data_IF_959290567839
#
_entry.id   IF_959290567839
#
_cell.length_a   1.000
_cell.length_b   1.000
_cell.length_c   1.000
_cell.angle_alpha   90.00
_cell.angle_beta   90.00
_cell.angle_gamma   90.00
#
_symmetry.space_group_name_H-M   'P 1'
#
loop_
_entity.id
_entity.type
_entity.pdbx_description
1 polymer ?
#
# COMPACT_ATOMS: atom_id res chain seq x y z
N UNK A 1 39.80 5.31 -8.99
CA UNK A 1 38.82 5.42 -7.37
C UNK A 1 39.15 6.90 -7.55
N UNK A 2 37.81 8.08 -7.44
CA UNK A 2 38.08 9.40 -6.71
C UNK A 2 38.39 9.85 -5.58
N UNK A 3 38.74 10.53 -5.18
CA UNK A 3 39.49 10.82 -3.94
C UNK A 3 38.63 11.13 -3.17
N UNK A 4 37.40 12.06 -2.97
CA UNK A 4 36.18 11.69 -2.03
C UNK A 4 35.80 9.89 -2.36
N UNK A 5 35.33 9.53 -3.35
CA UNK A 5 34.70 8.19 -2.78
C UNK A 5 35.46 7.40 -1.95
N UNK A 6 36.66 7.35 -2.47
CA UNK A 6 37.41 6.58 -1.34
C UNK A 6 37.40 7.25 0.16
N UNK A 7 37.29 8.70 0.38
CA UNK A 7 37.19 8.87 1.93
C UNK A 7 36.08 8.70 2.29
N UNK A 8 35.03 8.58 2.08
CA UNK A 8 33.53 7.91 2.07
C UNK A 8 33.60 6.47 2.12
N UNK A 9 34.76 6.16 1.67
CA UNK A 9 34.44 4.43 2.07
C UNK A 9 35.65 4.06 3.27
N UNK A 10 36.02 4.90 3.43
CA UNK A 10 37.12 4.74 4.95
C UNK A 10 36.47 5.36 6.12
N UNK A 11 35.69 6.69 6.27
CA UNK A 11 34.56 7.07 7.02
C UNK A 11 33.18 5.96 7.36
N UNK A 12 33.29 4.85 6.47
CA UNK A 12 32.32 3.80 7.06
C UNK A 12 33.16 3.25 8.23
N UNK A 13 34.34 3.26 8.36
CA UNK A 13 35.01 2.25 9.61
C UNK A 13 35.12 3.06 10.77
N UNK A 14 35.04 4.59 10.78
CA UNK A 14 34.89 5.42 11.49
C UNK A 14 33.63 5.25 12.45
N UNK A 15 33.39 5.96 14.02
CA UNK A 15 32.26 6.25 14.64
C UNK A 15 31.87 8.28 14.29
N UNK A 16 31.10 8.74 13.87
CA UNK A 16 30.87 10.16 13.31
C UNK A 16 30.86 11.02 14.66
N UNK A 17 30.07 10.73 15.29
CA UNK A 17 29.53 11.21 16.77
C UNK A 17 29.95 10.00 17.76
N UNK A 18 31.08 9.95 18.35
CA UNK A 18 30.63 8.80 19.44
C UNK A 18 29.71 9.32 20.64
N UNK A 19 29.10 10.50 20.95
CA UNK A 19 28.30 10.90 21.70
C UNK A 19 26.91 10.47 21.48
N UNK A 20 26.65 10.45 19.86
CA UNK A 20 25.12 10.50 19.56
C UNK A 20 25.44 8.87 19.11
N UNK A 21 26.38 8.20 18.56
CA UNK A 21 26.29 7.07 18.10
C UNK A 21 27.46 6.07 18.50
N UNK A 22 26.98 4.68 18.92
CA UNK A 22 28.08 3.62 19.91
C UNK A 22 28.68 2.83 18.53
N UNK A 23 28.17 2.91 17.27
CA UNK A 23 28.54 1.66 16.51
C UNK A 23 28.93 2.68 15.25
N UNK A 24 29.99 2.09 14.17
CA UNK A 24 30.71 2.80 13.35
C UNK A 24 29.20 3.22 11.82
N UNK A 25 29.66 3.30 10.99
CA UNK A 25 28.77 3.81 9.63
C UNK A 25 28.79 2.53 9.14
N UNK A 26 29.53 1.62 9.17
CA UNK A 26 29.61 0.34 8.56
C UNK A 26 28.19 -0.54 9.39
N UNK A 27 28.59 -0.50 10.07
CA UNK A 27 27.82 -1.66 11.61
C UNK A 27 26.29 -1.07 11.19
N UNK A 28 25.60 0.39 11.37
CA UNK A 28 24.70 0.88 11.53
C UNK A 28 24.06 0.23 10.11
N UNK A 29 24.99 0.36 8.85
CA UNK A 29 24.49 0.17 7.24
C UNK A 29 24.47 -1.51 6.99
N UNK A 30 24.93 -2.18 8.13
CA UNK A 30 24.52 -3.56 8.16
C UNK A 30 23.19 -4.12 8.45
N UNK A 31 22.85 -3.38 9.42
CA UNK A 31 21.53 -3.35 10.15
C UNK A 31 20.05 -3.17 9.09
N UNK A 32 19.70 -4.55 8.86
CA UNK A 32 18.43 -4.47 7.82
C UNK A 32 17.22 -4.59 9.01
N UNK A 33 16.20 -5.41 7.86
CA UNK A 33 14.98 -4.84 7.65
C UNK A 33 14.39 -4.37 8.99
N UNK A 34 13.65 -3.42 8.82
CA UNK A 34 12.67 -2.77 9.74
C UNK A 34 11.49 -3.26 9.64
N UNK A 35 10.62 -2.68 10.89
CA UNK A 35 8.88 -2.91 11.16
C UNK A 35 8.07 -2.47 9.66
N UNK A 36 7.34 -3.44 9.91
CA UNK A 36 6.15 -3.25 8.12
C UNK A 36 5.81 -1.88 8.88
N UNK A 37 6.02 -0.85 8.37
CA UNK A 37 5.43 0.71 8.84
C UNK A 37 5.75 1.88 8.16
N UNK A 38 5.05 3.11 8.29
CA UNK A 38 5.44 3.89 7.04
C UNK A 38 7.53 4.16 7.59
N UNK A 39 7.18 4.63 9.02
CA UNK A 39 8.57 4.85 9.70
C UNK A 39 9.85 3.63 9.66
N UNK A 40 9.25 2.69 9.63
CA UNK A 40 10.26 1.52 9.19
C UNK A 40 10.57 1.46 7.69
N UNK A 41 9.60 1.88 6.39
CA UNK A 41 10.00 2.47 5.49
C UNK A 41 11.11 3.10 4.88
N UNK A 42 10.74 4.62 5.71
CA UNK A 42 11.74 5.49 5.82
C UNK A 42 12.85 5.38 6.15
N UNK A 43 13.20 4.62 7.47
CA UNK A 43 14.27 4.03 7.81
C UNK A 43 15.05 3.20 6.87
N UNK A 44 14.42 2.51 5.97
CA UNK A 44 14.91 1.46 4.76
C UNK A 44 15.26 2.10 3.97
N UNK A 45 14.47 2.84 3.47
CA UNK A 45 15.01 3.93 2.03
C UNK A 45 16.19 4.70 2.12
N UNK A 46 16.47 5.49 3.50
CA UNK A 46 17.24 6.26 4.02
C UNK A 46 18.40 5.23 4.40
N UNK A 47 18.82 4.44 4.76
CA UNK A 47 19.73 3.25 4.59
C UNK A 47 20.02 3.36 2.83
N UNK A 48 19.07 2.74 1.97
CA UNK A 48 19.48 2.93 0.64
C UNK A 48 20.62 3.85 0.41
N UNK A 49 19.50 5.28 0.82
CA UNK A 49 20.34 6.46 0.39
C UNK A 49 21.88 6.54 1.02
N UNK A 50 22.18 6.36 2.07
CA UNK A 50 22.89 6.39 2.54
C UNK A 50 24.29 5.88 2.35
N UNK A 51 24.05 4.27 1.54
CA UNK A 51 24.87 3.45 0.51
C UNK A 51 24.86 4.13 -0.16
N UNK A 52 23.85 4.03 -1.26
CA UNK A 52 24.48 5.39 -2.43
C UNK A 52 25.35 6.41 -2.46
N UNK A 53 25.32 7.31 -1.43
CA UNK A 53 25.31 8.46 -1.11
C UNK A 53 27.33 8.20 -0.52
N UNK A 54 27.73 6.75 -0.43
CA UNK A 54 29.00 6.53 -0.15
C UNK A 54 29.90 6.32 -1.56
N UNK A 55 28.95 6.48 -2.91
CA UNK A 55 29.25 6.55 -4.17
C UNK A 55 30.00 5.17 -4.56
N UNK A 56 29.65 4.08 -4.34
CA UNK A 56 30.35 2.19 -4.55
C UNK A 56 29.94 2.46 -5.75
N UNK A 57 28.67 2.59 -6.21
CA UNK A 57 28.15 2.25 -7.18
C UNK A 57 28.36 3.02 -8.81
N UNK A 58 29.30 3.84 -8.16
CA UNK A 58 29.93 5.08 -9.77
C UNK A 58 30.96 4.13 -10.02
N UNK A 59 31.80 3.19 -9.23
CA UNK A 59 32.64 2.59 -9.89
C UNK A 59 33.06 1.23 -10.71
N UNK A 60 33.51 1.06 -12.21
CA UNK A 60 32.98 0.30 -12.89
C UNK A 60 34.01 -1.16 -12.42
N UNK A 61 33.49 -2.41 -11.84
CA UNK A 61 34.02 -3.50 -11.13
C UNK A 61 33.42 -4.15 -12.17
N UNK A 62 33.15 -3.96 -13.54
CA UNK A 62 32.78 -4.81 -14.80
C UNK A 62 34.07 -6.11 -14.82
N UNK A 63 35.58 -5.64 -14.55
CA UNK A 63 36.35 -6.22 -14.62
C UNK A 63 36.83 -7.40 -13.56
N UNK A 64 36.32 -7.49 -12.49
CA UNK A 64 36.20 -7.95 -11.65
C UNK A 64 35.32 -9.40 -11.38
N UNK A 65 35.41 -10.62 -11.72
CA UNK A 65 34.69 -11.45 -11.30
C UNK A 65 33.02 -11.76 -10.14
N UNK A 66 31.93 -11.76 -10.66
CA UNK A 66 30.80 -11.22 -9.46
C UNK A 66 31.57 -12.38 -8.38
N UNK A 67 31.62 -13.35 -8.46
CA UNK A 67 32.03 -14.73 -7.24
C UNK A 67 33.01 -14.23 -6.27
N UNK A 68 33.96 -13.33 -6.93
CA UNK A 68 35.08 -12.40 -6.16
C UNK A 68 34.72 -11.10 -5.60
N UNK A 69 34.01 -10.41 -6.19
CA UNK A 69 33.18 -9.23 -5.69
C UNK A 69 32.53 -10.02 -3.97
N UNK A 70 31.97 -11.06 -4.26
CA UNK A 70 30.75 -11.62 -3.17
C UNK A 70 31.45 -12.10 -2.38
N UNK A 71 32.92 -12.64 -2.75
CA UNK A 71 34.19 -12.81 -1.59
C UNK A 71 34.74 -11.87 -0.76
N UNK A 72 34.73 -10.86 -1.54
CA UNK A 72 35.27 -9.40 -1.07
C UNK A 72 33.93 -8.86 0.22
N UNK A 73 32.95 -8.84 -0.26
CA UNK A 73 32.17 -8.49 0.16
C UNK A 73 31.38 -9.47 1.64
N UNK A 74 31.53 -10.89 1.40
CA UNK A 74 31.34 -11.44 2.77
C UNK A 74 32.18 -11.38 3.76
N UNK A 75 33.82 -11.12 3.19
CA UNK A 75 34.68 -10.35 3.85
C UNK A 75 34.35 -9.62 5.07
N UNK A 76 34.09 -8.19 4.23
CA UNK A 76 33.82 -6.69 4.55
C UNK A 76 32.21 -6.74 5.27
N UNK A 77 31.34 -7.69 5.30
CA UNK A 77 30.06 -8.11 5.94
C UNK A 77 30.19 -8.80 7.20
N UNK A 78 30.78 -9.57 7.31
CA UNK A 78 30.77 -10.36 8.61
C UNK A 78 31.99 -10.14 9.75
N UNK A 79 33.16 -9.41 9.14
CA UNK A 79 34.76 -8.53 9.70
C UNK A 79 33.96 -7.91 10.82
N UNK A 80 34.48 -7.85 11.60
CA UNK A 80 34.82 -6.90 12.86
C UNK A 80 35.72 -5.51 12.19
N UNK A 81 34.60 -4.19 12.40
CA UNK A 81 35.39 -3.02 11.51
C UNK A 81 36.87 -2.55 12.22
N UNK A 82 37.17 -3.19 13.41
CA UNK A 82 38.59 -2.60 14.00
C UNK A 82 39.59 -3.71 13.11
N UNK A 83 39.18 -4.85 12.28
CA UNK A 83 40.38 -5.39 12.01
C UNK A 83 39.85 -5.41 10.05
N UNK A 84 38.84 -4.09 9.86
CA UNK A 84 38.87 -4.05 8.48
C UNK A 84 39.70 -2.56 8.64
N UNK A 85 39.68 -2.03 9.73
CA UNK A 85 40.35 -1.00 9.67
C UNK A 85 41.79 -1.24 9.98
N UNK A 86 42.28 -2.17 10.17
CA UNK A 86 43.62 -2.31 10.25
C UNK A 86 44.28 -3.21 8.84
N UNK A 87 43.25 -3.88 7.72
CA UNK A 87 43.64 -4.43 6.90
C UNK A 87 44.67 -3.88 6.04
N UNK A 88 46.03 -4.22 6.02
CA UNK A 88 46.87 -3.82 4.59
C UNK A 88 47.34 -4.58 3.55
N UNK A 89 47.10 -4.43 2.69
CA UNK A 89 47.45 -2.99 1.80
C UNK A 89 46.43 -1.85 1.60
N UNK A 90 46.27 -0.69 1.69
CA UNK A 90 45.15 0.35 1.91
C UNK A 90 44.01 -0.15 0.73
N UNK A 91 44.80 -0.69 -0.44
CA UNK A 91 44.13 -0.45 -2.20
C UNK A 91 43.14 -1.85 -1.68
N UNK A 92 43.30 -3.53 -0.74
CA UNK A 92 42.91 -4.44 -0.43
C UNK A 92 41.82 -3.81 0.41
N UNK A 93 41.85 -3.55 1.62
CA UNK A 93 41.08 -2.46 2.23
C UNK A 93 39.71 -1.25 1.62
N UNK A 94 40.01 -0.65 0.88
CA UNK A 94 39.10 0.13 -0.25
C UNK A 94 38.72 -1.30 -1.19
N UNK A 95 38.67 -2.05 -1.67
CA UNK A 95 38.31 -3.47 -2.62
C UNK A 95 37.37 -4.32 -1.72
N UNK A 96 37.82 -4.44 -0.14
CA UNK A 96 36.58 -4.94 0.14
C UNK A 96 35.46 -3.99 0.98
N UNK A 97 35.86 -2.82 0.96
CA UNK A 97 34.46 -1.75 1.27
C UNK A 97 34.07 -1.54 0.14
N UNK A 98 34.53 -0.98 -0.73
CA UNK A 98 33.52 -1.17 -2.79
C UNK A 98 32.55 -2.37 -2.41
N UNK A 99 33.32 -3.25 -2.27
CA UNK A 99 32.15 -5.08 -2.57
C UNK A 99 31.03 -5.04 -1.38
N UNK A 100 31.60 -4.65 -0.03
CA UNK A 100 30.67 -4.53 0.87
C UNK A 100 29.77 -3.68 0.66
N UNK A 101 29.80 -2.15 0.39
CA UNK A 101 28.77 -1.55 0.06
C UNK A 101 28.25 -1.13 -1.32
N UNK A 102 28.83 -2.06 -2.02
CA UNK A 102 27.59 -2.44 -2.84
C UNK A 102 26.90 -3.66 -2.73
N UNK A 103 27.33 -4.75 -2.28
CA UNK A 103 26.35 -6.16 -1.87
C UNK A 103 25.47 -5.56 -0.60
N UNK A 104 25.69 -4.54 0.06
CA UNK A 104 24.45 -3.73 1.09
C UNK A 104 23.73 -3.01 0.43
N UNK A 105 23.88 -2.13 -0.41
CA UNK A 105 22.96 -1.22 -1.74
C UNK A 105 22.04 -2.23 -2.17
N UNK A 106 22.68 -3.07 -2.74
CA UNK A 106 21.51 -4.23 -3.46
C UNK A 106 20.60 -5.05 -2.33
N UNK A 107 21.35 -5.58 -1.04
CA UNK A 107 20.11 -6.08 -0.27
C UNK A 107 19.56 -5.31 0.40
N UNK A 108 20.08 -3.71 0.67
CA UNK A 108 18.93 -2.83 1.01
C UNK A 108 18.12 -2.25 0.42
N UNK A 109 18.30 -2.33 -1.42
CA UNK A 109 17.00 -2.18 -2.11
C UNK A 109 15.90 -3.37 -1.78
N UNK A 110 16.44 -4.59 -1.99
CA UNK A 110 15.54 -5.66 -1.85
C UNK A 110 14.90 -5.96 -0.60
N UNK A 111 15.36 -5.26 0.56
CA UNK A 111 14.88 -4.87 1.96
C UNK A 111 13.67 -3.89 2.19
N UNK A 112 14.10 -2.95 1.62
CA UNK A 112 12.75 -2.01 0.77
C UNK A 112 11.56 -2.62 0.12
N UNK A 113 11.52 -3.49 -0.83
CA UNK A 113 11.08 -3.91 -1.63
C UNK A 113 10.16 -4.98 -0.90
N UNK A 114 10.86 -6.52 -0.32
CA UNK A 114 10.19 -6.91 0.32
C UNK A 114 9.29 -6.16 1.94
N UNK A 115 9.72 -5.07 2.53
CA UNK A 115 9.35 -4.55 3.32
C UNK A 115 7.66 -3.50 3.03
N UNK A 116 8.04 -3.08 1.82
CA UNK A 116 7.03 -2.87 1.04
C UNK A 116 5.70 -3.36 0.92
N UNK A 117 6.15 -4.76 0.20
CA UNK A 117 5.02 -5.77 -0.39
C UNK A 117 4.29 -6.02 1.17
N UNK A 118 4.99 -6.40 2.28
CA UNK A 118 4.61 -6.48 3.46
C UNK A 118 3.58 -5.39 4.35
N UNK A 119 4.22 -4.40 3.84
CA UNK A 119 2.96 -3.49 4.17
C UNK A 119 1.75 -3.09 3.70
N UNK A 120 2.19 -3.42 2.30
CA UNK A 120 1.13 -3.18 1.43
C UNK A 120 0.05 -4.22 1.99
N UNK A 121 0.35 -5.72 2.28
CA UNK A 121 -0.36 -6.38 2.06
C UNK A 121 -0.97 -6.77 3.02
N UNK A 122 -0.27 -6.79 4.63
CA UNK A 122 -0.72 -6.63 6.08
C UNK A 122 -1.58 -5.35 6.31
N UNK A 123 -1.18 -4.40 6.13
CA UNK A 123 -1.38 -3.12 6.84
C UNK A 123 -2.51 -2.35 6.32
N UNK A 124 -2.44 -2.39 4.56
CA UNK A 124 -3.11 -1.54 4.06
C UNK A 124 -4.68 -2.97 3.45
N UNK A 125 -3.71 -3.62 3.00
CA UNK A 125 -5.01 -4.23 1.69
C UNK A 125 -6.00 -5.37 2.81
N UNK A 126 -5.06 -5.67 3.62
CA UNK A 126 -5.68 -6.86 4.78
C UNK A 126 -6.57 -6.25 5.75
N UNK A 127 -6.02 -5.22 5.94
CA UNK A 127 -6.56 -4.12 7.01
C UNK A 127 -7.94 -3.44 6.33
N UNK A 128 -8.24 -3.40 5.37
CA UNK A 128 -9.45 -2.44 4.21
C UNK A 128 -10.12 -3.68 4.30
N UNK A 129 -9.66 -5.32 3.73
CA UNK A 129 -10.50 -6.12 3.54
C UNK A 129 -11.71 -6.38 4.93
N UNK A 130 -10.70 -6.26 6.07
CA UNK A 130 -11.01 -6.83 7.31
C UNK A 130 -12.45 -5.56 7.90
N UNK A 131 -11.63 -4.41 7.76
CA UNK A 131 -12.57 -3.41 8.32
C UNK A 131 -13.65 -3.11 7.04
N UNK A 132 -13.92 -3.65 5.85
CA UNK A 132 -15.15 -4.11 5.06
C UNK A 132 -15.92 -4.91 5.67
N UNK A 133 -15.64 -6.49 6.15
CA UNK A 133 -16.15 -7.18 6.71
C UNK A 133 -16.40 -6.49 7.93
N UNK A 134 -15.79 -6.38 8.77
CA UNK A 134 -16.18 -5.91 10.35
C UNK A 134 -18.23 -4.55 9.85
N UNK A 135 -17.95 -3.97 8.94
CA UNK A 135 -18.65 -3.22 8.80
C UNK A 135 -19.90 -3.64 8.23
N UNK A 136 -19.75 -4.83 7.15
CA UNK A 136 -20.80 -5.89 6.62
C UNK A 136 -21.16 -6.11 8.10
N UNK A 137 -20.86 -7.50 8.48
CA UNK A 137 -20.67 -8.27 9.59
C UNK A 137 -22.05 -7.22 10.39
N UNK A 138 -21.61 -5.69 10.81
CA UNK A 138 -22.67 -4.83 11.81
C UNK A 138 -24.01 -4.47 11.01
N UNK A 139 -23.78 -4.71 9.61
CA UNK A 139 -24.89 -4.34 9.14
C UNK A 139 -26.07 -5.43 8.88
N UNK A 140 -25.47 -6.47 8.96
CA UNK A 140 -26.23 -7.90 8.83
C UNK A 140 -27.24 -8.06 9.44
N UNK A 141 -27.53 -7.79 11.00
CA UNK A 141 -28.72 -7.90 11.62
C UNK A 141 -29.65 -7.07 11.53
N UNK A 142 -29.51 -5.77 11.31
CA UNK A 142 -30.30 -4.30 10.71
C UNK A 142 -30.81 -4.73 8.76
N UNK A 143 -30.34 -5.69 8.48
CA UNK A 143 -31.08 -6.15 6.93
C UNK A 143 -31.42 -6.99 7.07
N UNK A 144 -31.18 -8.23 7.78
CA UNK A 144 -32.04 -9.39 8.32
C UNK A 144 -33.40 -8.92 8.91
N UNK A 145 -33.01 -8.31 9.47
CA UNK A 145 -34.46 -7.53 10.12
C UNK A 145 -35.46 -7.00 9.37
N UNK A 146 -34.95 -5.95 8.78
CA UNK A 146 -35.70 -5.23 7.59
C UNK A 146 -35.79 -6.27 6.44
N UNK A 147 -35.33 -6.81 5.89
CA UNK A 147 -35.69 -8.22 4.61
C UNK A 147 -36.93 -8.93 5.71
N UNK A 148 -36.68 -9.16 6.56
CA UNK A 148 -37.74 -10.11 7.39
C UNK A 148 -38.97 -9.47 7.18
N UNK A 149 -39.18 -8.31 7.38
CA UNK A 149 -40.51 -7.72 7.30
C UNK A 149 -41.25 -7.36 5.51
N UNK A 150 -40.29 -6.91 4.64
CA UNK A 150 -40.27 -7.01 3.39
C UNK A 150 -40.66 -8.72 2.62
N UNK A 151 -39.98 -9.24 3.19
CA UNK A 151 -40.17 -11.09 2.86
C UNK A 151 -42.03 -10.87 3.12
N UNK A 152 -42.47 -11.01 4.72
CA UNK A 152 -43.84 -11.47 5.38
C UNK A 152 -44.81 -10.46 4.87
N UNK A 153 -44.73 -9.15 4.02
CA UNK A 153 -45.39 -9.23 3.38
C UNK A 153 -45.08 -9.04 2.15
N UNK A 154 -44.55 -9.55 1.22
CA UNK A 154 -44.13 -10.31 -0.19
C UNK A 154 -44.83 -11.87 0.03
N UNK A 155 -44.66 -12.36 0.86
CA UNK A 155 -45.55 -13.36 1.03
C UNK A 155 -47.28 -13.53 1.23
N UNK A 156 -47.86 -12.86 1.71
CA UNK A 156 -49.10 -12.06 1.37
C UNK A 156 -49.48 -12.47 0.07
N UNK A 157 -48.58 -10.90 -0.33
CA UNK A 157 -49.42 -10.78 -2.19
C UNK A 157 -49.28 -11.78 -2.32
N UNK A 158 -47.72 -13.07 -2.68
CA UNK A 158 -47.90 -13.76 -3.76
C UNK A 158 -48.89 -15.09 -3.22
N UNK A 159 -49.36 -15.59 -1.92
CA UNK A 159 -50.41 -16.57 -1.60
C UNK A 159 -51.71 -15.90 -2.02
N UNK A 160 -52.17 -14.44 -1.81
CA UNK A 160 -53.37 -14.40 -2.47
C UNK A 160 -53.17 -13.97 -4.07
N UNK A 161 -51.97 -13.96 -4.36
CA UNK A 161 -52.47 -13.89 -6.01
C UNK A 161 -52.20 -15.43 -6.65
N UNK A 162 -52.15 -16.22 -5.48
CA UNK A 162 -52.20 -17.56 -5.90
C UNK A 162 -53.75 -17.94 -6.00
N UNK A 163 -54.11 -17.86 -4.58
CA UNK A 163 -55.13 -18.43 -4.40
C UNK A 163 -56.53 -17.73 -4.90
N UNK A 164 -56.42 -16.16 -5.12
CA UNK A 164 -57.87 -15.54 -5.61
C UNK A 164 -57.36 -14.53 -6.65
N UNK A 165 -56.86 -14.53 -7.85
CA UNK A 165 -56.09 -13.70 -8.94
C UNK A 165 -56.92 -12.16 -8.82
N UNK A 166 -58.35 -11.96 -8.61
CA UNK A 166 -59.15 -11.19 -9.13
C UNK A 166 -59.22 -10.43 -7.54
N UNK A 167 -58.88 -10.71 -6.30
CA UNK A 167 -58.60 -10.34 -4.97
C UNK A 167 -58.82 -8.39 -5.36
N UNK A 168 -59.37 -7.46 -4.62
CA UNK A 168 -58.74 -6.34 -4.69
C UNK A 168 -57.45 -6.29 -3.95
N UNK A 169 -56.22 -4.99 -4.53
CA UNK A 169 -55.37 -4.52 -4.10
C UNK A 169 -55.79 -4.03 -2.56
N UNK A 170 -57.14 -3.64 -2.42
CA UNK A 170 -57.37 -2.92 -0.76
C UNK A 170 -57.23 -3.99 0.14
N UNK A 171 -58.12 -5.13 -0.36
CA UNK A 171 -58.32 -6.17 0.68
C UNK A 171 -56.71 -6.81 0.95
N UNK A 172 -55.98 -7.18 -0.12
CA UNK A 172 -54.86 -7.52 0.09
C UNK A 172 -53.83 -6.61 1.09
N UNK A 173 -53.89 -5.24 0.81
CA UNK A 173 -53.60 -4.79 2.15
C UNK A 173 -53.66 -4.87 3.39
N UNK A 174 -55.16 -4.47 3.56
CA UNK A 174 -55.41 -5.03 5.07
C UNK A 174 -54.91 -6.45 5.58
N UNK A 175 -55.16 -7.14 4.73
CA UNK A 175 -54.28 -8.75 4.61
C UNK A 175 -52.37 -8.26 5.23
N UNK A 176 -51.73 -7.43 4.57
CA UNK A 176 -50.66 -7.45 4.76
C UNK A 176 -50.51 -6.51 6.03
N UNK A 177 -51.24 -5.37 6.40
CA UNK A 177 -51.39 -4.98 7.35
C UNK A 177 -51.46 -5.20 8.94
N UNK A 178 -51.91 -6.51 8.70
CA UNK A 178 -52.05 -7.60 10.12
C UNK A 178 -50.75 -8.45 10.15
N UNK A 179 -49.46 -8.62 8.95
CA UNK A 179 -48.20 -8.88 9.11
C UNK A 179 -47.57 -7.58 9.31
N UNK A 180 -47.30 -6.82 8.61
CA UNK A 180 -46.23 -5.51 9.43
C UNK A 180 -47.03 -4.59 8.32
N UNK A 181 -47.11 -3.57 9.24
CA UNK A 181 -47.92 -2.07 9.04
C UNK A 181 -47.30 -1.36 8.14
N UNK A 182 -47.72 -0.66 7.31
CA UNK A 182 -47.71 0.55 6.00
C UNK A 182 -46.46 1.21 6.34
N UNK A 183 -46.43 1.77 7.48
CA UNK A 183 -45.20 2.60 8.21
C UNK A 183 -43.99 1.67 8.34
N UNK A 184 -44.46 0.37 8.86
CA UNK A 184 -42.97 -0.45 9.57
C UNK A 184 -42.50 -0.68 7.66
N UNK A 185 -43.26 -1.41 6.50
CA UNK A 185 -42.55 -1.52 5.35
C UNK A 185 -42.03 -0.44 4.93
N UNK A 186 -42.64 0.93 4.75
CA UNK A 186 -41.81 1.98 4.35
C UNK A 186 -40.33 2.38 5.21
N UNK A 187 -40.70 2.15 6.59
CA UNK A 187 -39.15 2.36 7.11
C UNK A 187 -37.91 0.73 6.39
N UNK A 188 -38.61 -0.12 6.86
CA UNK A 188 -37.82 -1.12 6.13
C UNK A 188 -37.12 -1.29 4.71
N UNK A 189 -37.95 -0.51 3.98
CA UNK A 189 -37.67 -0.21 2.34
C UNK A 189 -36.64 0.72 2.57
N UNK A 190 -36.82 2.59 3.31
CA UNK A 190 -35.90 3.24 2.96
C UNK A 190 -34.14 2.72 4.08
N UNK A 191 -34.26 1.57 5.01
CA UNK A 191 -33.42 0.89 5.62
C UNK A 191 -32.48 0.09 4.69
N UNK A 192 -33.02 -0.97 3.96
CA UNK A 192 -32.69 -1.35 2.35
C UNK A 192 -31.80 -0.76 1.85
N UNK A 193 -33.04 0.07 1.32
CA UNK A 193 -31.87 1.51 0.25
C UNK A 193 -31.18 1.70 1.22
N UNK A 194 -30.95 2.50 2.37
CA UNK A 194 -29.55 3.32 3.08
C UNK A 194 -28.39 1.92 2.99
N UNK A 195 -28.97 0.57 2.88
CA UNK A 195 -27.74 -0.38 3.71
C UNK A 195 -27.39 -1.47 2.85
N UNK A 196 -28.45 -1.55 1.71
CA UNK A 196 -27.67 -2.17 0.40
C UNK A 196 -28.63 -1.87 -0.57
N UNK A 197 -27.55 -0.71 -1.29
CA UNK A 197 -28.29 0.49 -2.65
C UNK A 197 -28.16 -0.74 -4.05
N UNK A 198 -29.13 -0.31 -4.73
CA UNK A 198 -29.49 -1.34 -5.95
C UNK A 198 -27.94 -1.89 -6.36
N UNK A 199 -27.07 -0.92 -6.80
CA UNK A 199 -25.93 -1.26 -7.37
C UNK A 199 -24.17 -1.80 -7.48
N UNK A 200 -24.91 -3.23 -6.83
CA UNK A 200 -23.54 -3.74 -6.29
C UNK A 200 -22.31 -3.50 -6.72
N UNK A 201 -21.85 -3.21 -7.58
CA UNK A 201 -20.71 -2.97 -8.27
C UNK A 201 -19.71 -1.78 -7.29
N UNK A 202 -20.39 -1.80 -5.96
CA UNK A 202 -19.66 -0.91 -4.93
C UNK A 202 -19.15 -1.63 -4.14
N UNK A 203 -18.70 -3.03 -4.78
CA UNK A 203 -17.93 -3.91 -3.83
C UNK A 203 -16.67 -3.55 -3.99
N UNK A 204 -15.96 -2.92 -5.03
CA UNK A 204 -14.51 -2.35 -5.55
C UNK A 204 -14.88 -1.08 -4.90
N UNK A 205 -16.15 -0.25 -4.81
CA UNK A 205 -16.03 1.29 -4.76
C UNK A 205 -15.62 1.64 -3.07
N UNK A 206 -16.39 0.58 -2.09
CA UNK A 206 -15.86 1.00 -0.46
C UNK A 206 -14.79 -0.12 -0.12
N UNK A 207 -14.07 -0.69 -1.20
CA UNK A 207 -12.59 -1.29 -1.16
C UNK A 207 -11.62 0.07 -1.51
N UNK A 208 -11.91 0.69 -2.33
CA UNK A 208 -11.31 1.93 -2.67
C UNK A 208 -11.52 2.55 -2.00
N UNK A 209 -12.84 3.11 -1.38
CA UNK A 209 -12.87 4.20 -0.16
C UNK A 209 -11.83 3.82 0.93
N UNK A 210 -11.87 2.63 1.33
CA UNK A 210 -11.46 2.35 2.70
C UNK A 210 -9.54 2.61 2.62
N UNK A 211 -9.25 2.21 0.81
CA UNK A 211 -8.00 1.94 0.51
C UNK A 211 -7.52 3.51 0.27
N UNK A 212 -8.38 4.58 0.06
CA UNK A 212 -7.99 5.97 -0.53
C UNK A 212 -7.86 6.58 1.20
N UNK A 213 -8.74 6.17 2.03
CA UNK A 213 -9.04 6.34 4.00
C UNK A 213 -7.37 5.64 4.44
N UNK A 214 -6.73 5.00 3.91
CA UNK A 214 -5.41 4.47 3.90
C UNK A 214 -3.73 4.99 2.87
N UNK A 215 -4.24 6.22 2.66
CA UNK A 215 -3.13 6.78 1.59
C UNK A 215 -2.20 7.83 2.33
N UNK A 216 -2.76 7.85 3.70
CA UNK A 216 -1.83 9.07 4.59
C UNK A 216 -0.74 7.84 4.93
N UNK A 217 -1.05 6.42 5.06
CA UNK A 217 -0.05 5.59 5.42
C UNK A 217 1.10 5.64 4.28
N UNK A 218 0.93 5.94 3.42
CA UNK A 218 1.97 5.30 1.87
C UNK A 218 2.64 7.00 1.62
N UNK A 219 1.54 8.11 1.75
CA UNK A 219 1.53 9.55 1.40
C UNK A 219 3.61 9.63 2.20
N UNK A 220 3.47 9.74 3.16
CA UNK A 220 5.28 10.10 3.82
C UNK A 220 5.92 9.48 3.27
N UNK A 221 6.38 7.92 2.55
CA UNK A 221 7.24 7.63 1.96
C UNK A 221 7.66 7.33 0.50
N UNK A 222 6.05 7.43 0.09
CA UNK A 222 5.96 7.08 -1.07
C UNK A 222 7.29 8.23 -2.15
N UNK A 223 7.45 9.31 -1.80
CA UNK A 223 8.25 10.32 -2.79
C UNK A 223 9.71 9.97 -2.68
N UNK A 224 9.99 9.78 -1.41
CA UNK A 224 11.13 8.85 -0.76
C UNK A 224 11.72 8.07 -1.68
N UNK A 225 10.58 7.01 -2.04
CA UNK A 225 10.29 5.48 -2.33
C UNK A 225 11.58 5.52 -4.17
N UNK A 226 10.34 6.18 -4.31
CA UNK A 226 10.50 7.04 -6.02
C UNK A 226 12.00 7.61 -6.29
N UNK A 227 12.41 8.40 -5.53
CA UNK A 227 13.72 8.98 -5.55
C UNK A 227 14.84 8.16 -5.63
N UNK A 228 14.65 7.23 -4.54
CA UNK A 228 15.84 6.07 -3.71
C UNK A 228 15.37 4.92 -4.23
N UNK A 229 15.05 4.47 -4.79
CA UNK A 229 15.01 3.13 -5.81
C UNK A 229 14.70 3.25 -7.42
N UNK A 230 15.74 2.76 -8.14
CA UNK A 230 15.29 2.62 -9.45
C UNK A 230 14.59 1.52 -9.67
N UNK A 231 13.37 2.21 -9.82
CA UNK A 231 11.84 0.99 -10.52
C UNK A 231 12.46 0.46 -12.32
N UNK A 232 12.53 -0.38 -12.27
CA UNK A 232 12.87 -1.25 -13.79
C UNK A 232 11.91 -2.57 -13.87
N UNK A 233 11.39 -2.76 -15.09
CA UNK A 233 11.31 -4.23 -15.66
C UNK A 233 11.81 -5.13 -15.63
N UNK A 234 11.98 -6.00 -15.25
CA UNK A 234 12.18 -7.43 -16.31
C UNK A 234 11.36 -7.79 -16.93
N UNK A 235 11.72 -8.44 -18.49
CA UNK A 235 11.32 -8.70 -19.47
C UNK A 235 10.22 -9.30 -19.62
N UNK A 236 9.93 -10.08 -18.27
CA UNK A 236 8.91 -10.87 -18.39
C UNK A 236 7.51 -10.15 -17.37
N UNK A 237 7.35 -8.43 -17.08
CA UNK A 237 6.23 -8.42 -16.44
C UNK A 237 5.24 -7.71 -17.29
N UNK A 238 5.46 -7.46 -18.34
CA UNK A 238 4.84 -6.80 -19.58
C UNK A 238 3.51 -7.58 -19.83
N UNK A 239 3.30 -9.55 -19.54
CA UNK A 239 2.33 -10.22 -19.30
C UNK A 239 1.73 -10.18 -17.80
N UNK A 240 2.08 -9.58 -16.88
CA UNK A 240 1.79 -9.32 -15.50
C UNK A 240 0.88 -7.75 -15.94
N UNK A 241 1.02 -7.04 -16.38
CA UNK A 241 0.57 -5.60 -16.39
C UNK A 241 -1.16 -5.86 -16.84
N UNK A 242 -2.08 -5.99 -15.86
CA UNK A 242 -3.71 -6.08 -16.32
C UNK A 242 -3.81 -5.35 -17.74
N UNK A 243 -4.83 -5.18 -18.37
CA UNK A 243 -5.46 -4.76 -19.81
C UNK A 243 -5.64 -3.05 -18.88
N UNK A 244 -5.97 -2.92 -17.94
CA UNK A 244 -6.58 -2.16 -17.33
C UNK A 244 -5.29 -1.27 -16.43
N UNK A 245 -4.28 -1.22 -16.52
CA UNK A 245 -3.14 -0.88 -16.04
C UNK A 245 -2.67 0.38 -16.83
N UNK A 246 -2.76 1.42 -16.63
CA UNK A 246 -1.90 2.78 -17.53
C UNK A 246 -0.26 2.71 -17.53
N UNK A 247 0.23 1.42 -17.71
CA UNK A 247 1.87 1.52 -17.83
C UNK A 247 2.19 0.37 -19.11
N UNK A 248 3.32 0.82 -19.50
CA UNK A 248 3.64 0.04 -20.42
C UNK A 248 5.23 0.36 -20.49
N UNK A 249 5.73 -0.67 -21.07
CA UNK A 249 7.31 -1.10 -20.58
C UNK A 249 7.90 -0.93 -21.90
N UNK A 250 9.10 -0.42 -22.04
CA UNK A 250 9.81 -0.08 -23.16
C UNK A 250 10.78 -0.90 -23.81
N UNK A 251 11.28 -0.93 -24.78
CA UNK A 251 12.64 -2.18 -25.37
C UNK A 251 13.49 -2.22 -23.99
N UNK A 252 14.04 -1.30 -23.31
CA UNK A 252 15.30 -0.68 -22.34
C UNK A 252 14.86 -1.38 -21.18
N UNK A 253 13.57 -2.05 -21.21
CA UNK A 253 12.82 -2.62 -19.87
C UNK A 253 12.52 -1.46 -18.93
N UNK A 254 12.49 -0.17 -19.05
CA UNK A 254 11.96 0.90 -18.46
C UNK A 254 10.17 0.73 -18.06
N UNK A 255 9.42 1.16 -17.15
CA UNK A 255 8.12 1.59 -16.59
C UNK A 255 7.91 2.76 -17.19
N UNK A 256 7.11 3.11 -17.94
CA UNK A 256 6.30 4.14 -18.84
C UNK A 256 4.67 4.53 -18.25
N UNK A 257 4.69 5.18 -17.00
CA UNK A 257 3.03 5.21 -17.19
C UNK A 257 2.67 6.49 -17.51
N UNK A 258 1.61 6.07 -18.34
CA UNK A 258 0.69 6.78 -18.81
C UNK A 258 0.07 8.11 -18.15
N UNK A 259 -0.02 9.28 -18.67
CA UNK A 259 -0.78 10.14 -17.65
C UNK A 259 -2.14 9.61 -17.00
N UNK A 260 -1.90 9.28 -15.48
CA UNK A 260 -3.66 8.93 -14.87
C UNK A 260 -4.35 10.08 -15.10
N UNK A 261 -5.10 9.94 -16.64
CA UNK A 261 -6.05 10.41 -16.32
C UNK A 261 -7.83 10.38 -15.14
N UNK A 262 -7.59 12.09 -14.05
CA UNK A 262 -8.55 11.49 -12.87
C UNK A 262 -10.03 10.63 -13.22
N UNK A 263 -10.18 9.77 -12.81
CA UNK A 263 -11.23 8.22 -12.76
C UNK A 263 -12.43 9.32 -12.27
N UNK A 264 -13.36 9.76 -12.93
CA UNK A 264 -14.32 10.80 -12.69
C UNK A 264 -15.16 10.06 -11.23
N UNK A 265 -15.23 10.90 -10.44
CA UNK A 265 -15.60 10.51 -9.18
C UNK A 265 -17.14 9.92 -9.22
N UNK A 266 -17.04 8.60 -8.16
CA UNK A 266 -17.93 7.60 -8.31
C UNK A 266 -19.58 8.82 -8.00
N UNK A 267 -20.55 8.17 -8.14
CA UNK A 267 -21.97 8.73 -8.06
C UNK A 267 -22.05 8.84 -6.58
N UNK A 268 -21.33 8.28 -5.61
CA UNK A 268 -21.45 8.31 -4.35
C UNK A 268 -20.80 8.90 -3.52
N UNK A 269 -19.38 9.36 -4.15
CA UNK A 269 -18.45 10.46 -3.76
C UNK A 269 -19.16 12.00 -3.80
N UNK A 270 -19.39 12.35 -5.42
CA UNK A 270 -20.82 13.08 -5.85
C UNK A 270 -22.18 13.35 -5.07
N UNK A 271 -22.67 12.56 -4.31
CA UNK A 271 -23.44 12.84 -3.60
C UNK A 271 -23.20 12.74 -2.13
N UNK A 272 -22.29 12.45 -1.40
CA UNK A 272 -21.48 12.44 -0.19
C UNK A 272 -20.95 14.13 -0.29
N UNK A 273 -20.33 14.25 -1.36
CA UNK A 273 -20.12 16.02 -1.01
C UNK A 273 -21.31 17.17 -1.61
N UNK A 274 -22.13 16.64 -2.18
CA UNK A 274 -23.77 17.40 -2.02
C UNK A 274 -24.42 17.72 -0.96
N UNK A 275 -24.07 16.43 -0.06
CA UNK A 275 -24.63 16.30 1.12
C UNK A 275 -23.75 16.91 2.24
N UNK A 276 -22.85 17.11 2.15
CA UNK A 276 -21.79 17.84 2.88
C UNK A 276 -21.97 19.38 2.91
N UNK A 277 -21.86 19.71 1.71
CA UNK A 277 -21.85 21.03 1.17
C UNK A 277 -23.28 21.69 1.55
N UNK A 278 -24.57 21.00 1.66
CA UNK A 278 -25.77 21.46 2.13
C UNK A 278 -25.55 21.29 3.87
N UNK A 279 -25.23 20.62 4.81
CA UNK A 279 -24.65 20.59 5.74
C UNK A 279 -23.99 21.87 6.08
N UNK A 280 -23.08 22.36 5.51
CA UNK A 280 -22.18 23.59 6.24
C UNK A 280 -22.52 24.88 5.90
N UNK A 281 -22.76 25.67 7.01
CA UNK A 281 -23.40 26.69 7.04
C UNK A 281 -22.54 27.27 6.17
N UNK A 282 -23.45 28.47 5.03
CA UNK A 282 -22.75 29.13 4.18
C UNK A 282 -22.02 30.51 5.28
N UNK A 283 -20.84 30.31 5.73
CA UNK A 283 -20.16 32.18 6.13
C UNK A 283 -19.71 32.65 4.75
N UNK A 284 -20.98 33.67 5.04
CA UNK A 284 -20.63 35.20 4.08
C UNK A 284 -19.31 35.56 4.80
N UNK A 285 -18.50 35.71 4.15
CA UNK A 285 -17.26 36.56 4.07
C UNK A 285 -17.52 37.59 4.14
N UNK A 286 -17.51 38.26 4.73
CA UNK A 286 -17.58 40.47 4.72
C UNK A 286 -16.12 40.22 4.97
#
# INVERSE_FOLDING_TARGET
MPPQTSGSLLRLLEIPDPAKQRVSELERLRKGLFRPSSKGLIGALNRVADLIAVGAGTLDVSTVPPRRLLGLATHGISGKTALLRRMEPREHRLAVLVATALVLSDRATDDVLDLFDLLMTTELLSKAERQSSDEKLRRYPRVSRNAGKLAAAVKVLLEMSEVEPAISLEVVWDLIENAVTKRELRAAVATIDELVPADDAELAGQRLEELAGRLATVRPFLPLMMKTVGFGATGDVASHLGSDTPATIDEDGKLHVAALVAVPDPPSLIDLRRRIEKMMPKMALN
#
